data_IF_161812602501
#
_entry.id   IF_161812602501
#
_cell.length_a   1.000
_cell.length_b   1.000
_cell.length_c   1.000
_cell.angle_alpha   90.00
_cell.angle_beta   90.00
_cell.angle_gamma   90.00
#
_symmetry.space_group_name_H-M   'P 1'
#
loop_
_entity.id
_entity.type
_entity.pdbx_description
1 polymer ?
#
# COMPACT_ATOMS: atom_id res chain seq x y z
N UNK A 1 70.66 15.77 -39.16
CA UNK A 1 70.12 17.50 -38.60
C UNK A 1 68.60 16.27 -38.11
N UNK A 2 68.96 16.16 -36.61
CA UNK A 2 68.23 17.23 -35.82
C UNK A 2 66.86 17.24 -35.46
N UNK A 3 66.47 17.04 -34.34
CA UNK A 3 66.60 17.17 -32.92
C UNK A 3 65.39 16.78 -31.85
N UNK A 4 65.66 16.11 -30.74
CA UNK A 4 64.81 15.56 -29.85
C UNK A 4 64.45 17.63 -29.77
N UNK A 5 62.94 17.26 -28.70
CA UNK A 5 62.47 17.66 -27.48
C UNK A 5 60.87 17.21 -27.69
N UNK A 6 60.74 16.53 -26.48
CA UNK A 6 59.20 16.59 -25.58
C UNK A 6 59.66 17.64 -25.02
N UNK A 7 57.96 18.52 -25.07
CA UNK A 7 57.27 18.62 -23.18
C UNK A 7 56.01 18.35 -23.26
N UNK A 8 55.21 18.40 -22.36
CA UNK A 8 55.21 18.13 -20.95
C UNK A 8 54.05 17.78 -20.74
N UNK A 9 53.78 16.88 -19.46
CA UNK A 9 52.46 16.90 -18.58
C UNK A 9 51.75 17.94 -18.09
N UNK A 10 50.84 18.61 -18.14
CA UNK A 10 49.50 19.01 -17.42
C UNK A 10 48.51 18.23 -17.20
N UNK A 11 48.71 17.54 -16.14
CA UNK A 11 47.97 17.56 -14.83
C UNK A 11 47.20 19.03 -14.76
N UNK A 12 45.96 19.08 -15.29
CA UNK A 12 44.56 19.76 -15.09
C UNK A 12 44.07 18.81 -14.14
N UNK A 13 44.02 18.54 -12.82
CA UNK A 13 43.20 18.30 -11.67
C UNK A 13 42.00 18.48 -12.07
N UNK A 14 41.34 17.34 -12.67
CA UNK A 14 39.93 16.75 -12.40
C UNK A 14 39.77 16.80 -10.69
N UNK A 15 39.84 17.95 -9.82
CA UNK A 15 39.75 18.01 -8.63
C UNK A 15 38.75 16.57 -8.37
N UNK A 16 38.70 15.57 -7.66
CA UNK A 16 37.37 14.49 -7.29
C UNK A 16 36.06 15.59 -6.47
N UNK A 17 35.54 15.55 -7.04
CA UNK A 17 34.02 16.31 -6.55
C UNK A 17 33.77 15.12 -5.49
N UNK A 18 34.20 15.38 -4.32
CA UNK A 18 34.38 14.72 -2.99
C UNK A 18 32.77 14.02 -3.22
N UNK A 19 32.95 12.75 -3.56
CA UNK A 19 31.26 12.09 -2.98
C UNK A 19 31.16 13.00 -1.72
N UNK A 20 29.44 13.56 -1.56
CA UNK A 20 29.22 14.17 -0.80
C UNK A 20 29.25 12.83 0.40
N UNK A 21 29.44 12.82 1.54
CA UNK A 21 29.06 11.49 2.34
C UNK A 21 27.63 11.98 2.78
N UNK A 22 27.21 10.62 2.75
CA UNK A 22 25.63 10.03 2.94
C UNK A 22 25.15 11.57 4.04
N UNK A 23 23.63 12.34 3.12
CA UNK A 23 23.34 13.24 4.07
C UNK A 23 22.65 12.23 5.00
N UNK A 24 22.30 12.67 6.43
CA UNK A 24 21.16 11.73 7.01
C UNK A 24 20.11 11.66 6.20
N UNK A 25 19.92 10.71 6.41
CA UNK A 25 18.77 9.71 5.45
C UNK A 25 17.74 10.03 6.58
N UNK A 26 16.43 10.83 6.05
CA UNK A 26 15.26 10.94 7.22
C UNK A 26 14.62 9.33 6.44
N UNK A 27 14.99 8.29 7.72
CA UNK A 27 14.22 7.32 7.73
C UNK A 27 13.06 7.44 7.49
N UNK A 28 11.99 6.60 6.95
CA UNK A 28 10.52 6.53 6.83
C UNK A 28 10.28 5.94 8.06
N UNK A 29 11.21 5.66 8.96
CA UNK A 29 10.74 5.88 10.76
C UNK A 29 10.75 7.13 11.16
N UNK A 30 10.43 8.43 10.46
CA UNK A 30 10.55 9.78 11.15
C UNK A 30 9.16 9.84 10.36
N UNK A 31 7.81 9.27 9.82
CA UNK A 31 6.81 9.76 10.65
C UNK A 31 6.86 10.27 11.97
N UNK A 32 6.24 11.70 12.10
CA UNK A 32 6.28 11.82 13.24
C UNK A 32 4.97 11.17 13.65
N UNK A 33 4.80 10.66 14.85
CA UNK A 33 3.82 10.20 15.45
C UNK A 33 2.97 11.42 15.10
N UNK A 34 1.59 11.45 14.61
CA UNK A 34 0.19 12.63 14.03
C UNK A 34 -0.12 13.16 15.91
N UNK A 35 0.60 14.54 15.97
CA UNK A 35 0.33 15.42 17.26
C UNK A 35 -1.28 15.57 17.15
N UNK A 36 -2.05 15.43 17.58
CA UNK A 36 -3.63 16.22 17.60
C UNK A 36 -3.00 17.41 17.43
N UNK A 37 -3.97 17.51 15.95
CA UNK A 37 -4.82 18.52 16.08
C UNK A 37 -5.95 18.78 14.88
N UNK A 38 -7.09 17.23 14.75
CA UNK A 38 -7.96 16.87 13.65
C UNK A 38 -9.41 18.07 14.13
N UNK A 39 -8.47 18.55 15.37
CA UNK A 39 -9.40 19.26 15.88
C UNK A 39 -9.96 20.68 14.88
N UNK A 40 -8.43 21.67 14.64
CA UNK A 40 -8.00 22.40 13.93
C UNK A 40 -8.73 22.75 12.19
N UNK A 41 -8.17 21.47 11.92
CA UNK A 41 -8.48 21.26 10.70
C UNK A 41 -10.25 21.63 10.20
N UNK A 42 -10.98 21.48 10.91
CA UNK A 42 -12.21 21.83 11.23
C UNK A 42 -12.69 23.12 10.85
N UNK A 43 -12.20 23.47 9.65
CA UNK A 43 -12.14 25.30 9.51
C UNK A 43 -12.02 25.18 7.63
N UNK A 44 -11.91 24.16 7.25
CA UNK A 44 -12.87 23.51 5.92
C UNK A 44 -14.08 23.64 6.45
N UNK A 45 -15.37 23.29 5.55
CA UNK A 45 -16.87 23.50 6.15
C UNK A 45 -17.10 22.30 6.85
N UNK A 46 -16.49 22.02 7.35
CA UNK A 46 -16.80 20.76 8.72
C UNK A 46 -18.32 20.55 9.28
N UNK A 47 -19.10 21.64 8.59
CA UNK A 47 -20.25 22.18 9.36
C UNK A 47 -21.39 21.11 8.37
N UNK A 48 -20.68 20.92 7.12
CA UNK A 48 -21.01 20.02 6.39
C UNK A 48 -20.41 18.50 6.32
N UNK A 49 -19.44 18.68 7.14
CA UNK A 49 -18.99 16.98 7.27
C UNK A 49 -18.67 16.34 8.79
N UNK A 50 -19.86 16.62 9.35
CA UNK A 50 -20.20 15.51 10.01
C UNK A 50 -20.36 14.43 9.78
N UNK A 51 -19.86 13.41 8.80
CA UNK A 51 -19.73 12.13 8.67
C UNK A 51 -19.57 10.89 9.97
N UNK A 52 -20.86 10.73 10.22
CA UNK A 52 -21.30 9.64 10.93
C UNK A 52 -21.81 8.46 9.78
N UNK A 53 -21.48 8.08 8.58
CA UNK A 53 -21.91 7.04 7.82
C UNK A 53 -22.58 5.74 9.46
N UNK A 54 -24.12 6.66 9.24
CA UNK A 54 -25.04 5.61 9.84
C UNK A 54 -25.10 4.82 9.54
N UNK A 55 -24.81 2.96 10.10
CA UNK A 55 -25.28 1.79 9.69
C UNK A 55 -27.08 2.27 9.45
N UNK A 56 -27.32 2.34 8.20
CA UNK A 56 -28.75 1.53 8.11
C UNK A 56 -28.59 0.13 8.49
N UNK A 57 -29.78 -0.40 9.53
CA UNK A 57 -29.73 -1.79 9.57
C UNK A 57 -29.92 -2.89 8.12
N UNK A 58 -29.18 -3.32 8.13
CA UNK A 58 -29.67 -4.63 7.10
C UNK A 58 -30.84 -4.53 6.20
N UNK A 59 -30.92 -4.09 5.37
CA UNK A 59 -31.88 -4.19 3.97
C UNK A 59 -31.62 -3.67 2.90
N UNK A 60 -30.10 -4.24 2.39
CA UNK A 60 -29.75 -3.81 1.21
C UNK A 60 -29.81 -2.91 0.28
N UNK A 61 -29.32 -1.69 1.19
CA UNK A 61 -29.69 -0.45 0.38
C UNK A 61 -28.57 0.56 1.49
N UNK A 62 -27.02 0.54 0.58
CA UNK A 62 -26.20 1.44 1.53
C UNK A 62 -26.50 3.39 0.96
N UNK A 63 -27.19 4.25 1.44
CA UNK A 63 -27.40 5.33 1.65
C UNK A 63 -26.28 5.72 2.38
N UNK A 64 -25.38 6.42 2.26
CA UNK A 64 -24.34 7.20 3.00
C UNK A 64 -24.99 7.85 3.58
N UNK A 65 -24.59 8.19 4.64
CA UNK A 65 -25.21 9.32 5.99
C UNK A 65 -24.68 10.82 5.66
N UNK A 66 -23.73 10.85 4.29
CA UNK A 66 -24.11 11.65 3.74
C UNK A 66 -25.88 11.90 3.20
N UNK A 67 -26.85 13.27 3.88
CA UNK A 67 -28.26 12.81 3.27
C UNK A 67 -27.72 12.99 1.56
N UNK A 68 -27.56 12.41 0.40
CA UNK A 68 -27.63 12.50 -0.88
C UNK A 68 -28.59 11.30 -1.84
N UNK A 69 -29.65 12.21 -1.21
CA UNK A 69 -30.42 11.62 -2.32
C UNK A 69 -30.35 11.98 -3.42
N UNK A 70 -30.30 11.50 -4.88
CA UNK A 70 -30.05 12.34 -6.20
C UNK A 70 -30.20 13.57 -6.07
N UNK A 71 -30.91 14.23 -5.79
CA UNK A 71 -31.36 15.76 -5.55
C UNK A 71 -30.55 16.71 -4.75
N UNK A 72 -29.32 16.02 -3.77
CA UNK A 72 -28.69 16.53 -3.15
C UNK A 72 -26.98 16.90 -3.89
N UNK A 73 -26.90 15.70 -4.82
CA UNK A 73 -25.76 15.44 -5.27
C UNK A 73 -25.56 16.56 -6.53
N UNK A 74 -26.58 17.17 -6.86
CA UNK A 74 -26.55 18.25 -7.45
C UNK A 74 -26.07 19.92 -6.82
N UNK A 75 -26.60 19.42 -5.67
CA UNK A 75 -25.99 20.87 -4.58
C UNK A 75 -24.37 20.30 -4.07
N UNK A 76 -23.66 19.74 -4.14
CA UNK A 76 -22.44 19.70 -3.60
C UNK A 76 -21.65 20.81 -4.27
N UNK A 77 -21.61 22.10 -3.44
CA UNK A 77 -19.98 23.01 -4.04
C UNK A 77 -18.80 22.25 -4.40
N UNK A 78 -18.63 22.75 -5.48
CA UNK A 78 -17.25 22.68 -5.80
C UNK A 78 -16.32 22.99 -5.09
N UNK A 79 -15.90 22.38 -4.26
CA UNK A 79 -14.46 22.84 -3.33
C UNK A 79 -13.21 23.15 -4.50
N UNK A 80 -12.68 24.46 -3.79
CA UNK A 80 -11.47 24.52 -3.97
C UNK A 80 -10.17 24.07 -3.28
N UNK A 81 -9.08 23.49 -4.12
CA UNK A 81 -8.01 22.78 -3.14
C UNK A 81 -6.79 23.93 -2.48
N UNK A 82 -6.81 25.42 -3.07
CA UNK A 82 -6.27 26.06 -2.77
C UNK A 82 -5.80 26.37 -1.24
N UNK A 83 -6.90 26.19 -0.27
CA UNK A 83 -6.72 26.32 1.31
C UNK A 83 -6.18 25.25 1.83
N UNK A 84 -5.39 24.24 0.95
CA UNK A 84 -4.79 22.93 0.95
C UNK A 84 -3.47 23.03 1.02
N UNK A 85 -2.63 24.00 2.27
CA UNK A 85 -1.23 24.21 2.32
C UNK A 85 -0.37 23.61 2.70
N UNK A 86 -0.97 22.30 3.73
CA UNK A 86 0.34 21.52 3.99
C UNK A 86 -0.14 20.07 3.47
N UNK A 87 1.40 19.36 3.21
CA UNK A 87 1.10 18.17 2.93
C UNK A 87 -0.07 16.77 3.64
N UNK A 88 0.20 17.38 4.97
CA UNK A 88 -0.83 16.23 5.80
C UNK A 88 -2.16 17.04 5.71
N UNK A 89 -2.69 18.16 5.17
CA UNK A 89 -3.99 18.43 4.48
C UNK A 89 -4.56 18.20 3.24
N UNK A 90 -3.46 17.85 2.42
CA UNK A 90 -3.83 17.41 1.14
C UNK A 90 -3.89 15.93 1.51
N UNK A 91 -3.26 15.13 2.49
CA UNK A 91 -3.15 13.58 2.84
C UNK A 91 -5.08 13.28 3.22
N UNK A 92 -5.22 14.32 4.29
CA UNK A 92 -6.66 14.17 4.80
C UNK A 92 -7.75 14.27 3.52
N UNK A 93 -7.03 15.15 2.84
CA UNK A 93 -8.43 15.79 1.93
C UNK A 93 -8.63 14.48 0.69
N UNK A 94 -7.11 13.57 0.33
CA UNK A 94 -7.26 12.63 -0.16
C UNK A 94 -7.91 11.47 -0.27
N UNK A 95 -7.68 11.55 1.39
CA UNK A 95 -8.41 10.41 1.84
C UNK A 95 -10.04 10.36 2.20
N UNK A 96 -10.45 12.19 2.63
CA UNK A 96 -12.00 11.78 2.84
C UNK A 96 -12.68 12.03 1.29
N UNK A 97 -11.53 12.49 0.36
CA UNK A 97 -12.85 12.57 -1.02
C UNK A 97 -12.72 10.93 -1.88
N UNK A 98 -11.65 10.35 -1.74
CA UNK A 98 -11.40 8.92 -2.16
C UNK A 98 -12.85 8.09 -0.65
N UNK A 99 -12.84 8.05 0.25
CA UNK A 99 -13.25 7.51 0.85
C UNK A 99 -15.37 7.75 -0.13
N UNK A 100 -15.33 9.03 -0.42
CA UNK A 100 -16.73 10.03 -0.53
C UNK A 100 -16.59 8.86 -2.26
N UNK A 101 -15.39 9.08 -2.93
CA UNK A 101 -15.71 8.32 -4.24
C UNK A 101 -16.03 6.96 -4.32
N UNK A 102 -15.34 6.29 -3.39
CA UNK A 102 -15.71 4.59 -3.42
C UNK A 102 -16.82 4.28 -2.98
N UNK A 103 -17.31 5.07 -1.83
CA UNK A 103 -18.82 5.56 -1.30
C UNK A 103 -19.82 5.56 -1.92
N UNK A 104 -19.74 6.37 -3.04
CA UNK A 104 -20.40 6.75 -4.04
C UNK A 104 -20.51 5.93 -5.49
N UNK A 105 -19.48 5.43 -5.72
CA UNK A 105 -19.69 4.72 -6.33
C UNK A 105 -20.23 2.97 -6.80
N UNK A 106 -19.83 2.29 -5.50
CA UNK A 106 -20.27 1.14 -5.01
C UNK A 106 -21.67 1.62 -4.18
N UNK A 107 -22.17 2.73 -3.95
CA UNK A 107 -23.29 2.61 -3.14
C UNK A 107 -24.71 1.67 -3.16
N UNK A 108 -24.89 1.09 -4.41
CA UNK A 108 -25.86 0.12 -4.60
C UNK A 108 -25.37 -1.33 -5.08
N UNK A 109 -23.63 -1.20 -4.78
CA UNK A 109 -23.14 -2.51 -4.62
C UNK A 109 -22.90 -2.39 -5.89
N UNK A 110 -22.36 -3.82 -6.60
CA UNK A 110 -21.38 -4.12 -7.63
C UNK A 110 -22.61 -4.19 -8.85
N UNK A 111 -23.57 -4.46 -8.80
CA UNK A 111 -24.48 -4.80 -9.86
C UNK A 111 -25.21 -3.47 -10.22
N UNK A 112 -25.20 -2.21 -9.85
CA UNK A 112 -25.70 -0.68 -10.16
C UNK A 112 -24.30 0.13 -9.82
N UNK A 113 -23.32 0.14 -10.14
CA UNK A 113 -22.19 1.29 -9.77
C UNK A 113 -22.35 2.20 -10.77
N UNK A 114 -22.30 3.43 -10.18
CA UNK A 114 -21.95 5.02 -10.79
C UNK A 114 -21.00 4.87 -11.49
N UNK A 115 -21.21 5.12 -12.59
CA UNK A 115 -20.18 4.66 -13.99
C UNK A 115 -19.79 6.61 -14.31
N UNK A 116 -20.21 7.59 -13.71
CA UNK A 116 -19.91 8.64 -13.94
C UNK A 116 -19.36 9.81 -12.03
N UNK A 117 -18.58 10.16 -11.95
CA UNK A 117 -18.36 10.68 -11.30
C UNK A 117 -18.28 12.26 -11.27
N UNK A 118 -19.11 12.87 -10.09
CA UNK A 118 -19.88 14.13 -10.57
C UNK A 118 -18.73 14.94 -10.53
N UNK A 119 -18.52 16.45 -11.43
CA UNK A 119 -17.38 17.01 -11.48
C UNK A 119 -17.25 17.60 -10.22
N UNK A 120 -17.82 17.90 -9.00
CA UNK A 120 -17.78 19.11 -7.97
C UNK A 120 -17.16 17.90 -7.07
N UNK A 121 -17.20 16.37 -7.54
CA UNK A 121 -15.74 15.39 -6.61
C UNK A 121 -14.82 15.21 -7.48
N UNK A 122 -14.94 14.66 -8.77
CA UNK A 122 -14.01 14.88 -9.44
C UNK A 122 -13.08 15.50 -9.57
N UNK A 123 -13.42 17.08 -9.74
CA UNK A 123 -11.29 17.97 -10.17
C UNK A 123 -10.94 18.07 -8.85
N UNK A 124 -11.65 18.22 -7.45
CA UNK A 124 -11.04 18.09 -6.58
C UNK A 124 -10.26 17.01 -6.07
N UNK A 125 -10.76 15.80 -6.06
CA UNK A 125 -9.69 14.88 -5.99
C UNK A 125 -8.69 14.67 -7.08
N UNK A 126 -8.88 14.77 -8.48
CA UNK A 126 -8.04 15.09 -9.02
C UNK A 126 -7.12 15.69 -8.96
N UNK A 127 -7.68 16.99 -8.55
CA UNK A 127 -6.05 18.10 -8.16
C UNK A 127 -5.21 17.83 -6.71
N UNK A 128 -6.20 16.82 -6.01
CA UNK A 128 -5.32 16.67 -4.69
C UNK A 128 -4.55 15.63 -4.92
N UNK A 129 -4.80 14.46 -5.85
CA UNK A 129 -4.20 13.55 -6.29
C UNK A 129 -3.23 13.87 -6.91
N UNK A 130 -3.11 14.42 -7.80
CA UNK A 130 -2.11 15.10 -8.98
C UNK A 130 -1.08 16.25 -8.03
N UNK A 131 -1.65 16.56 -7.19
CA UNK A 131 -0.51 17.42 -5.97
C UNK A 131 0.26 16.86 -5.49
N UNK A 132 -0.05 15.13 -4.88
CA UNK A 132 0.41 14.37 -3.82
C UNK A 132 0.92 13.41 -4.77
N UNK A 133 1.20 13.38 -6.37
CA UNK A 133 1.84 12.24 -6.85
C UNK A 133 1.06 10.49 -7.02
N UNK A 134 -0.68 11.02 -6.96
CA UNK A 134 -1.36 9.68 -5.95
C UNK A 134 -1.98 9.42 -7.48
N UNK A 135 -2.42 8.70 -7.71
CA UNK A 135 -4.08 8.25 -8.39
C UNK A 135 -5.18 8.97 -8.04
N UNK A 136 -6.09 9.08 -8.22
CA UNK A 136 -7.72 9.36 -7.93
C UNK A 136 -8.43 8.72 -7.64
N UNK A 137 -8.29 7.53 -7.13
CA UNK A 137 -8.60 6.45 -6.45
C UNK A 137 -8.58 5.88 -4.69
N UNK A 138 -9.15 5.58 -4.34
CA UNK A 138 -8.61 4.73 -2.58
C UNK A 138 -7.47 4.07 -2.96
N UNK A 139 -6.36 4.29 -2.27
CA UNK A 139 -4.74 3.31 -2.31
C UNK A 139 -4.78 3.13 -0.75
N UNK A 140 -3.64 2.18 -0.72
CA UNK A 140 -3.10 1.89 0.30
C UNK A 140 -2.70 2.67 1.30
N UNK A 141 -2.23 4.04 0.60
CA UNK A 141 -1.49 4.82 1.44
C UNK A 141 -2.82 5.66 2.12
N UNK A 142 -4.06 5.87 1.26
CA UNK A 142 -5.16 6.39 2.02
C UNK A 142 -5.79 5.33 3.53
N UNK A 143 -6.12 4.46 2.87
CA UNK A 143 -6.75 3.16 3.57
C UNK A 143 -6.21 2.79 4.54
N UNK A 144 -5.03 2.83 5.27
CA UNK A 144 -3.56 2.61 5.57
C UNK A 144 -2.90 3.11 6.52
N UNK A 145 -2.44 4.01 5.72
CA UNK A 145 -1.17 4.57 6.16
C UNK A 145 -1.82 6.08 7.09
N UNK A 146 -2.55 6.46 6.42
CA UNK A 146 -3.66 8.14 6.88
C UNK A 146 -4.63 7.95 8.13
N UNK A 147 -5.12 6.45 7.76
CA UNK A 147 -6.75 6.16 8.40
C UNK A 147 -6.85 5.92 9.45
N UNK A 148 -6.07 6.03 10.27
CA UNK A 148 -6.21 6.00 11.83
C UNK A 148 -5.23 7.43 12.59
N UNK A 149 -6.11 7.18 14.26
CA UNK A 149 -5.36 8.06 15.12
C UNK A 149 -5.72 6.83 16.35
N UNK A 150 -4.98 7.83 17.13
CA UNK A 150 -4.84 7.40 18.82
C UNK A 150 -5.88 8.09 19.72
N UNK A 151 -6.69 6.96 20.31
CA UNK A 151 -7.47 6.97 21.74
C UNK A 151 -6.83 8.04 22.73
N UNK A 152 -5.60 7.54 22.95
CA UNK A 152 -5.03 8.49 24.14
C UNK A 152 -3.45 8.18 23.49
N UNK A 153 -2.51 9.63 23.00
CA UNK A 153 -1.31 9.52 22.13
C UNK A 153 -0.45 9.50 23.43
N UNK A 154 -0.11 8.84 24.77
CA UNK A 154 0.79 8.64 25.70
C UNK A 154 0.49 6.89 25.93
N UNK A 155 -0.08 5.96 25.28
CA UNK A 155 -0.24 4.90 25.18
C UNK A 155 0.36 3.90 23.86
N UNK A 156 0.66 2.70 24.16
CA UNK A 156 0.95 2.43 22.74
C UNK A 156 0.44 1.94 21.66
N UNK A 157 0.78 2.11 20.54
CA UNK A 157 -0.25 1.85 19.28
C UNK A 157 -0.48 0.57 19.34
N UNK A 158 -1.51 0.27 20.18
CA UNK A 158 -2.08 -1.01 19.85
C UNK A 158 -3.59 -1.20 19.33
N UNK A 159 -4.13 -1.98 18.63
CA UNK A 159 -5.62 -1.55 18.13
C UNK A 159 -6.74 -1.64 19.14
N UNK A 160 -6.61 -1.34 20.48
CA UNK A 160 -7.37 -1.13 21.70
C UNK A 160 -7.32 0.71 21.83
N UNK A 161 -6.05 0.81 21.19
CA UNK A 161 -5.83 2.36 21.64
C UNK A 161 -6.05 3.08 20.34
N UNK A 162 -6.04 2.76 19.02
CA UNK A 162 -5.93 3.03 17.60
C UNK A 162 -7.46 3.11 17.44
N UNK A 163 -7.98 4.05 16.29
CA UNK A 163 -9.42 4.35 15.74
C UNK A 163 -9.28 4.52 14.40
N UNK A 164 -10.16 4.17 13.57
CA UNK A 164 -10.01 4.82 12.01
C UNK A 164 -10.93 6.28 12.13
N UNK A 165 -10.46 7.01 10.79
CA UNK A 165 -10.50 8.35 10.92
C UNK A 165 -12.00 8.90 10.28
N UNK A 166 -12.03 7.64 8.72
CA UNK A 166 -13.00 7.67 8.11
C UNK A 166 -13.51 6.53 7.84
N UNK A 167 -14.83 5.64 7.51
CA UNK A 167 -15.09 4.79 7.59
C UNK A 167 -15.93 4.27 6.24
N UNK A 168 -16.02 3.05 5.63
CA UNK A 168 -16.99 2.66 5.01
C UNK A 168 -18.06 1.51 5.07
N UNK A 169 -18.91 0.80 4.72
CA UNK A 169 -19.98 -0.24 5.21
C UNK A 169 -18.69 -1.42 5.68
N UNK A 170 -19.02 -2.18 6.53
CA UNK A 170 -18.18 -3.25 7.16
C UNK A 170 -17.94 -3.42 8.51
N UNK A 171 -18.51 -2.11 9.52
CA UNK A 171 -18.44 -1.71 11.00
C UNK A 171 -17.39 -2.31 11.21
N UNK A 172 -17.17 -3.28 12.64
CA UNK A 172 -15.88 -3.26 12.94
C UNK A 172 -14.91 -4.27 12.61
N UNK A 173 -15.56 -4.87 11.40
CA UNK A 173 -14.51 -5.81 10.84
C UNK A 173 -13.53 -4.60 9.52
N UNK A 174 -14.18 -4.06 9.35
CA UNK A 174 -13.83 -2.81 8.36
C UNK A 174 -12.52 -2.27 9.55
N UNK A 175 -13.18 -1.63 10.23
CA UNK A 175 -12.12 -1.20 11.41
C UNK A 175 -11.09 -2.07 11.76
N UNK A 176 -11.26 -3.40 11.81
CA UNK A 176 -10.35 -4.70 12.16
C UNK A 176 -9.05 -4.42 11.00
N UNK A 177 -10.04 -4.44 9.70
CA UNK A 177 -9.24 -4.56 8.94
C UNK A 177 -8.20 -3.70 8.66
N UNK A 178 -8.18 -2.36 8.61
CA UNK A 178 -7.52 -1.23 8.47
C UNK A 178 -6.69 -1.15 9.58
N UNK A 179 -7.00 -1.32 10.74
CA UNK A 179 -6.00 -1.13 12.23
C UNK A 179 -5.08 -2.32 12.18
N UNK A 180 -5.75 -3.80 11.67
CA UNK A 180 -4.52 -4.70 11.98
C UNK A 180 -3.43 -4.63 10.78
N UNK A 181 -4.01 -3.97 9.71
CA UNK A 181 -3.25 -3.78 8.45
C UNK A 181 -1.87 -2.64 8.90
N UNK A 182 -2.42 -1.59 9.41
CA UNK A 182 -1.59 -0.20 10.23
C UNK A 182 -0.36 -0.52 11.02
N UNK A 183 -1.02 -2.24 11.61
CA UNK A 183 -0.46 -3.04 12.92
C UNK A 183 0.96 -3.78 11.99
N UNK A 184 0.87 -4.10 10.63
CA UNK A 184 1.80 -4.93 10.35
C UNK A 184 2.68 -3.82 9.46
N UNK A 185 2.19 -2.93 8.89
CA UNK A 185 3.17 -1.50 8.51
C UNK A 185 3.82 -1.19 9.66
N UNK A 186 3.75 -0.90 11.02
CA UNK A 186 4.21 -0.95 12.03
C UNK A 186 5.49 -1.55 12.33
N UNK A 187 4.83 -3.15 12.77
CA UNK A 187 6.06 -4.42 12.58
C UNK A 187 6.96 -4.59 11.74
N UNK A 188 6.82 -3.67 10.23
CA UNK A 188 8.13 -3.34 9.34
C UNK A 188 9.19 -1.96 9.64
N UNK A 189 8.84 -1.50 10.13
CA UNK A 189 9.65 -0.19 10.32
C UNK A 189 11.03 -0.49 11.02
N UNK A 190 11.43 -1.84 12.10
CA UNK A 190 13.00 -1.90 12.13
C UNK A 190 13.16 -3.20 10.66
N UNK A 191 12.61 -3.34 10.24
CA UNK A 191 12.90 -4.49 9.06
C UNK A 191 13.28 -2.90 7.77
N UNK A 192 12.60 -2.09 7.72
CA UNK A 192 13.03 -1.09 7.05
C UNK A 192 14.48 -0.55 7.34
N UNK A 193 14.16 0.42 8.43
CA UNK A 193 15.68 0.32 8.81
C UNK A 193 16.47 -0.42 9.17
N UNK A 194 16.93 -1.61 8.66
CA UNK A 194 17.88 -2.77 9.20
C UNK A 194 17.96 -2.36 7.13
N UNK A 195 17.24 -2.57 6.36
CA UNK A 195 17.55 -2.33 4.93
C UNK A 195 18.53 -1.08 4.97
N UNK A 196 18.26 -0.25 5.46
CA UNK A 196 19.35 1.33 5.40
C UNK A 196 20.20 0.89 5.71
N UNK A 197 20.72 0.44 7.36
CA UNK A 197 21.94 -0.25 7.95
C UNK A 197 22.44 -1.03 6.86
N UNK A 198 22.01 -1.95 6.66
CA UNK A 198 22.47 -3.16 5.52
C UNK A 198 23.49 -2.91 4.76
N UNK A 199 22.67 -2.06 3.95
CA UNK A 199 23.25 -0.93 2.23
C UNK A 199 24.75 0.01 2.82
N UNK A 200 24.47 0.55 4.12
CA UNK A 200 25.41 0.89 4.63
C UNK A 200 26.51 0.07 4.83
N UNK A 201 26.47 -0.77 5.48
CA UNK A 201 27.68 -2.28 6.17
C UNK A 201 27.73 -2.45 4.99
N UNK A 202 27.29 -2.93 3.75
CA UNK A 202 28.19 -3.27 2.15
C UNK A 202 28.84 -2.29 2.19
N UNK A 203 28.50 -0.89 1.71
CA UNK A 203 29.27 0.19 1.39
C UNK A 203 30.36 0.43 2.15
N UNK A 204 30.69 -0.75 3.24
CA UNK A 204 31.64 0.06 4.43
C UNK A 204 32.20 -1.19 4.15
N UNK A 205 32.14 -2.41 3.49
CA UNK A 205 32.58 -3.79 3.78
C UNK A 205 32.81 -4.34 5.54
N UNK A 206 31.19 -3.93 6.24
CA UNK A 206 31.44 -4.06 7.31
C UNK A 206 30.43 -5.62 7.72
N UNK A 207 30.46 -6.87 7.47
CA UNK A 207 29.83 -8.09 7.23
C UNK A 207 29.62 -7.99 8.73
N UNK A 208 30.29 -7.70 9.93
CA UNK A 208 29.03 -7.72 11.08
C UNK A 208 28.07 -7.13 11.36
N UNK A 209 28.07 -5.76 10.97
CA UNK A 209 26.79 -4.91 10.79
C UNK A 209 26.32 -5.49 9.84
N UNK A 210 26.12 -5.76 8.67
CA UNK A 210 25.64 -6.82 7.87
C UNK A 210 24.93 -7.71 8.78
N UNK A 211 25.26 -8.37 9.42
CA UNK A 211 25.00 -10.20 9.79
C UNK A 211 23.90 -9.22 11.30
N UNK A 212 24.15 -8.11 11.80
CA UNK A 212 22.94 -7.96 12.53
C UNK A 212 21.50 -6.87 12.04
N UNK A 213 21.83 -6.47 10.95
CA UNK A 213 21.16 -5.75 9.76
C UNK A 213 19.98 -6.44 9.33
N UNK A 214 20.63 -8.20 8.73
CA UNK A 214 19.59 -9.38 8.38
C UNK A 214 18.95 -10.09 9.58
N UNK A 215 19.80 -10.21 10.31
CA UNK A 215 19.17 -10.39 11.50
C UNK A 215 17.77 -10.03 11.84
N UNK A 216 17.81 -8.30 12.26
CA UNK A 216 16.86 -7.88 12.64
C UNK A 216 15.91 -7.36 11.21
N UNK A 217 16.29 -7.37 9.96
CA UNK A 217 15.11 -8.05 9.10
C UNK A 217 14.59 -9.05 9.10
N UNK A 218 14.95 -10.12 9.57
CA UNK A 218 14.50 -11.63 9.86
C UNK A 218 13.06 -10.94 10.64
N UNK A 219 13.76 -11.20 11.99
CA UNK A 219 12.90 -10.93 12.89
C UNK A 219 12.02 -9.84 12.77
N UNK A 220 11.72 -8.69 11.95
CA UNK A 220 11.28 -7.84 11.48
C UNK A 220 9.40 -8.48 10.39
N UNK A 221 10.53 -9.38 9.65
CA UNK A 221 9.56 -9.68 9.47
C UNK A 221 8.53 -11.23 9.72
N UNK A 222 9.14 -12.00 10.55
CA UNK A 222 8.36 -12.98 11.45
C UNK A 222 7.43 -11.89 12.58
N UNK A 223 7.29 -10.88 12.62
CA UNK A 223 6.82 -9.80 13.61
C UNK A 223 5.77 -9.61 12.71
N UNK A 224 6.09 -8.90 11.46
CA UNK A 224 5.07 -8.95 10.27
C UNK A 224 3.67 -10.08 9.98
N UNK A 225 4.73 -11.35 9.94
CA UNK A 225 3.62 -12.52 9.78
C UNK A 225 2.52 -12.43 11.20
N UNK A 226 3.65 -12.56 12.40
CA UNK A 226 2.49 -12.58 13.77
C UNK A 226 1.30 -11.70 13.79
N UNK A 227 1.66 -10.29 13.41
CA UNK A 227 0.66 -9.56 13.52
C UNK A 227 -0.62 -9.44 12.11
N UNK A 228 -0.13 -10.10 11.30
CA UNK A 228 -0.76 -10.04 10.03
C UNK A 228 -1.95 -11.75 10.46
N UNK A 229 -1.73 -12.31 11.80
CA UNK A 229 -2.62 -13.12 12.55
C UNK A 229 -3.47 -12.99 13.18
N UNK A 230 -3.64 -11.49 13.79
CA UNK A 230 -4.56 -10.62 14.17
C UNK A 230 -5.93 -10.39 13.13
N UNK A 231 -5.52 -10.53 12.28
CA UNK A 231 -7.09 -10.19 11.00
C UNK A 231 -8.24 -11.84 11.63
N UNK A 232 -7.49 -12.81 12.02
CA UNK A 232 -8.42 -13.78 12.43
C UNK A 232 -9.61 -13.41 14.04
N UNK A 233 -8.88 -12.64 14.27
CA UNK A 233 -9.38 -11.67 15.67
C UNK A 233 -10.79 -10.09 15.34
N UNK A 234 -10.37 -9.70 14.41
CA UNK A 234 -10.86 -8.29 13.88
C UNK A 234 -11.55 -8.14 13.01
N UNK A 235 -12.10 -9.54 11.51
CA UNK A 235 -12.15 -9.57 10.62
C UNK A 235 -12.74 -10.54 10.59
N UNK A 236 -14.31 -10.56 10.14
CA UNK A 236 -15.12 -11.47 10.03
C UNK A 236 -15.46 -12.29 8.57
N UNK A 237 -14.61 -12.75 7.99
CA UNK A 237 -15.06 -13.04 6.43
C UNK A 237 -16.05 -13.12 5.77
N UNK A 238 -16.67 -13.15 6.09
CA UNK A 238 -17.92 -12.66 4.93
C UNK A 238 -18.43 -11.54 5.11
N UNK A 239 -18.30 -10.87 5.94
CA UNK A 239 -18.66 -9.74 6.44
C UNK A 239 -17.16 -9.06 5.01
N UNK A 240 -15.93 -9.59 5.41
CA UNK A 240 -15.07 -8.63 4.42
C UNK A 240 -15.39 -9.22 2.85
N UNK A 241 -16.11 -10.40 2.86
CA UNK A 241 -15.93 -10.91 1.04
C UNK A 241 -17.76 -10.17 0.51
N UNK A 242 -18.62 -9.93 1.44
CA UNK A 242 -19.44 -9.60 0.88
C UNK A 242 -19.71 -7.79 0.67
N UNK A 243 -19.51 -7.19 1.56
CA UNK A 243 -18.99 -5.93 2.15
C UNK A 243 -17.98 -4.99 1.68
N UNK A 244 -16.92 -5.37 2.57
CA UNK A 244 -15.78 -4.24 2.33
C UNK A 244 -14.89 -4.49 1.30
N UNK A 245 -14.88 -5.51 0.42
CA UNK A 245 -14.28 -5.85 -0.61
C UNK A 245 -15.17 -4.92 -1.90
N UNK A 246 -16.06 -5.17 -1.78
CA UNK A 246 -17.00 -4.14 -3.03
C UNK A 246 -16.53 -2.74 -2.76
N UNK A 247 -16.35 -2.03 -1.29
CA UNK A 247 -15.66 -0.76 -1.74
C UNK A 247 -14.15 -0.70 -1.82
N UNK A 248 -13.33 -1.56 -1.82
CA UNK A 248 -11.74 -1.64 -2.27
C UNK A 248 -11.36 -1.75 -3.75
N UNK A 249 -13.12 -2.44 -4.30
CA UNK A 249 -12.42 -2.64 -5.68
C UNK A 249 -12.29 -1.71 -6.68
N UNK A 250 -11.33 -1.55 -7.51
CA UNK A 250 -11.02 -0.47 -8.55
C UNK A 250 -12.30 -0.83 -9.73
N UNK A 251 -11.56 0.30 -10.57
CA UNK A 251 -12.77 -0.38 -12.21
C UNK A 251 -11.55 -0.33 -13.45
N UNK A 252 -10.25 -0.83 -12.90
CA UNK A 252 -9.22 -1.05 -13.92
C UNK A 252 -9.25 -3.12 -13.53
N UNK A 253 -9.96 -3.65 -14.88
CA UNK A 253 -9.72 -4.91 -14.68
C UNK A 253 -11.17 -5.61 -14.39
N UNK A 254 -11.79 -4.86 -13.91
CA UNK A 254 -12.96 -5.21 -12.86
C UNK A 254 -14.65 -5.04 -13.83
N UNK A 255 -15.02 -6.65 -14.08
CA UNK A 255 -16.00 -6.81 -15.07
C UNK A 255 -17.60 -5.90 -14.96
N UNK A 256 -17.10 -5.19 -13.58
CA UNK A 256 -18.48 -4.45 -13.19
C UNK A 256 -18.34 -3.23 -13.68
N UNK A 257 -17.24 -2.57 -13.67
CA UNK A 257 -16.86 -1.26 -14.93
C UNK A 257 -16.34 -1.68 -15.74
N UNK A 258 -16.43 -2.41 -16.79
CA UNK A 258 -15.64 -2.89 -18.03
C UNK A 258 -14.72 -1.55 -19.05
N UNK A 259 -15.36 -0.73 -19.07
CA UNK A 259 -14.86 0.89 -19.52
C UNK A 259 -14.31 1.61 -18.94
N UNK A 260 -13.97 1.52 -17.10
CA UNK A 260 -13.68 2.62 -16.25
C UNK A 260 -14.73 3.27 -15.52
N UNK A 261 -13.62 4.23 -15.34
CA UNK A 261 -14.94 5.49 -14.49
C UNK A 261 -14.59 6.86 -14.77
N UNK A 262 -15.65 7.54 -15.43
CA UNK A 262 -15.56 8.95 -16.02
C UNK A 262 -15.48 9.97 -14.77
N UNK A 263 -14.63 10.66 -15.42
CA UNK A 263 -14.34 12.23 -14.43
C UNK A 263 -14.46 12.98 -15.01
N UNK A 264 -15.86 13.64 -14.76
CA UNK A 264 -16.99 14.36 -15.59
C UNK A 264 -15.84 16.09 -15.22
N UNK A 265 -15.49 16.86 -16.05
CA UNK A 265 -14.87 17.80 -16.29
C UNK A 265 -13.19 17.52 -16.33
N UNK A 266 -12.89 16.23 -16.32
CA UNK A 266 -11.42 16.10 -15.85
C UNK A 266 -11.23 15.36 -17.36
N UNK A 267 -11.92 14.13 -17.98
CA UNK A 267 -11.61 13.44 -19.07
C UNK A 267 -12.86 12.93 -19.78
N UNK A 268 -13.16 13.29 -21.02
CA UNK A 268 -13.53 12.49 -21.66
C UNK A 268 -13.84 11.25 -21.71
N UNK A 269 -13.30 10.35 -21.71
CA UNK A 269 -12.49 9.10 -21.49
C UNK A 269 -12.51 7.93 -20.48
N UNK A 270 -13.22 7.13 -19.82
CA UNK A 270 -13.19 6.67 -18.62
C UNK A 270 -11.95 6.37 -18.42
N UNK A 271 -11.46 6.73 -17.14
CA UNK A 271 -10.03 6.21 -16.31
C UNK A 271 -10.41 5.30 -15.74
N UNK A 272 -9.19 4.34 -15.99
CA UNK A 272 -8.83 2.88 -15.26
C UNK A 272 -8.14 2.58 -14.36
N UNK A 273 -8.33 2.85 -13.14
CA UNK A 273 -7.32 2.78 -11.37
C UNK A 273 -7.82 1.26 -10.83
N UNK A 274 -6.76 0.60 -10.45
CA UNK A 274 -6.82 -0.79 -9.64
C UNK A 274 -7.09 -0.39 -8.28
N UNK A 275 -7.82 -1.03 -7.70
CA UNK A 275 -8.29 -1.39 -6.07
C UNK A 275 -7.03 -1.04 -5.05
N UNK A 276 -7.58 -0.93 -3.94
CA UNK A 276 -6.57 -1.24 -3.36
C UNK A 276 -6.04 -2.73 -2.64
N UNK A 277 -4.87 -2.78 -2.79
CA UNK A 277 -4.26 -4.21 -2.52
C UNK A 277 -3.09 -3.77 -1.63
N UNK A 278 -2.59 -5.09 -1.17
CA UNK A 278 -1.80 -5.42 -0.02
C UNK A 278 -0.29 -4.94 -1.13
N UNK A 279 -0.31 -5.20 -2.47
CA UNK A 279 0.60 -4.73 -3.20
C UNK A 279 1.14 -3.83 -3.61
N UNK A 280 0.20 -2.76 -2.46
CA UNK A 280 0.47 -0.82 -2.94
C UNK A 280 1.30 -0.70 -1.63
N UNK A 281 1.48 -1.82 -0.83
CA UNK A 281 2.44 -1.64 0.38
C UNK A 281 4.11 -1.41 -0.01
N UNK A 282 4.50 -0.45 0.03
CA UNK A 282 6.18 -0.04 -0.21
C UNK A 282 6.91 -0.95 0.88
N UNK A 283 6.92 -1.85 2.02
CA UNK A 283 7.33 -2.53 2.62
C UNK A 283 7.45 -3.68 1.56
N UNK A 284 6.35 -4.02 1.54
CA UNK A 284 6.72 -5.87 0.45
C UNK A 284 8.18 -5.95 -0.89
N UNK A 285 7.86 -4.95 -1.55
CA UNK A 285 8.78 -3.94 -2.45
C UNK A 285 10.10 -4.03 -2.34
N UNK A 286 10.14 -3.18 -0.74
CA UNK A 286 11.60 -2.71 -0.76
C UNK A 286 12.35 -3.88 -0.22
N UNK A 287 11.97 -4.83 0.70
CA UNK A 287 12.16 -6.57 1.08
C UNK A 287 12.71 -7.06 0.03
N UNK A 288 11.86 -6.99 -1.24
CA UNK A 288 12.23 -7.41 -2.51
C UNK A 288 13.20 -7.33 -3.44
N UNK A 289 13.46 -5.71 -3.49
CA UNK A 289 14.36 -5.21 -4.46
C UNK A 289 15.88 -5.40 -3.15
N UNK A 290 15.72 -4.77 -2.07
CA UNK A 290 16.90 -5.81 -1.06
C UNK A 290 17.23 -7.22 -0.96
N UNK A 291 16.39 -7.89 -1.07
CA UNK A 291 16.87 -9.37 -0.89
C UNK A 291 17.11 -9.93 -2.39
N UNK A 292 16.91 -8.98 -3.37
CA UNK A 292 17.37 -9.34 -4.59
C UNK A 292 16.24 -11.12 -5.26
N UNK A 293 15.01 -10.74 -4.87
CA UNK A 293 14.22 -11.06 -5.38
C UNK A 293 13.34 -10.94 -7.21
N UNK A 294 13.91 -11.76 -8.08
CA UNK A 294 13.22 -11.57 -9.03
C UNK A 294 12.09 -12.12 -9.61
N UNK A 295 10.79 -11.50 -9.65
CA UNK A 295 9.50 -12.01 -9.45
C UNK A 295 9.46 -12.75 -11.45
N UNK A 296 8.42 -13.30 -11.70
CA UNK A 296 7.94 -13.74 -13.00
C UNK A 296 7.70 -12.23 -13.48
N UNK A 297 7.53 -12.18 -15.26
CA UNK A 297 7.42 -10.88 -15.96
C UNK A 297 5.90 -10.57 -15.38
N UNK A 298 4.57 -11.03 -15.06
CA UNK A 298 3.19 -10.93 -15.51
C UNK A 298 3.51 -10.54 -13.69
N UNK A 299 4.02 -11.61 -12.76
CA UNK A 299 3.77 -11.06 -11.36
C UNK A 299 4.70 -9.38 -11.37
N UNK A 300 5.99 -9.14 -11.74
CA UNK A 300 6.89 -8.02 -12.05
C UNK A 300 5.77 -6.99 -12.90
N UNK A 301 5.21 -7.36 -13.85
CA UNK A 301 4.64 -5.94 -14.10
C UNK A 301 3.02 -5.27 -13.13
N UNK A 302 2.51 -6.34 -12.92
CA UNK A 302 1.67 -5.75 -12.06
C UNK A 302 2.37 -5.09 -10.38
N UNK A 303 3.08 -5.90 -10.12
CA UNK A 303 3.80 -4.84 -8.98
C UNK A 303 4.43 -3.95 -9.07
N UNK A 304 5.21 -3.82 -10.26
CA UNK A 304 5.58 -1.93 -10.92
C UNK A 304 4.36 -1.74 -11.06
N UNK A 305 3.11 -1.53 -11.26
CA UNK A 305 2.40 -0.82 -11.72
C UNK A 305 1.59 -0.25 -10.13
N UNK A 306 1.53 -1.01 -9.08
CA UNK A 306 0.94 -0.81 -7.73
C UNK A 306 2.48 0.23 -6.97
N UNK A 307 3.23 0.21 -7.59
CA UNK A 307 4.35 1.64 -7.09
C UNK A 307 3.68 3.31 -7.45
N UNK A 308 3.10 2.92 -8.38
CA UNK A 308 2.17 4.02 -9.05
C UNK A 308 0.73 4.64 -7.85
N UNK A 309 0.62 3.53 -6.95
CA UNK A 309 -0.25 4.07 -6.15
C UNK A 309 0.05 4.14 -4.45
N UNK A 310 1.93 4.38 -4.74
CA UNK A 310 2.56 5.15 -3.50
C UNK A 310 2.65 6.12 -3.55
N UNK A 311 3.02 6.76 -2.45
CA UNK A 311 3.58 8.02 -2.47
C UNK A 311 4.87 8.47 -3.60
N UNK A 312 5.21 9.35 -3.87
CA UNK A 312 6.82 9.85 -4.54
C UNK A 312 8.10 9.51 -4.14
N UNK A 313 7.74 9.67 -2.50
CA UNK A 313 9.05 9.40 -1.88
C UNK A 313 9.10 8.07 -1.36
N UNK A 314 8.08 7.36 -1.41
CA UNK A 314 8.33 5.73 -1.05
C UNK A 314 8.88 5.20 -2.56
N UNK A 315 8.41 5.21 -3.50
CA UNK A 315 8.37 5.24 -4.63
C UNK A 315 10.36 5.32 -5.08
N UNK A 316 10.74 5.94 -4.66
CA UNK A 316 11.70 6.68 -4.54
C UNK A 316 13.12 5.95 -3.41
N UNK A 317 12.34 5.50 -2.41
CA UNK A 317 12.93 4.95 -1.62
C UNK A 317 13.23 3.13 -2.58
N UNK A 318 12.59 2.43 -2.83
CA UNK A 318 12.43 1.25 -3.32
C UNK A 318 13.34 1.64 -4.81
N UNK A 319 13.61 2.30 -5.47
CA UNK A 319 14.29 3.04 -6.51
C UNK A 319 15.51 2.84 -6.04
N UNK A 320 16.01 3.61 -4.82
CA UNK A 320 17.24 3.72 -4.27
C UNK A 320 17.51 2.20 -3.70
N UNK A 321 16.75 1.55 -2.74
CA UNK A 321 17.46 0.20 -2.54
C UNK A 321 17.64 -0.68 -3.63
N UNK A 322 16.73 -0.77 -4.75
CA UNK A 322 17.12 -1.18 -6.57
C UNK A 322 18.61 -0.75 -6.40
N UNK A 323 18.90 0.28 -6.33
CA UNK A 323 20.16 1.16 -6.78
C UNK A 323 21.52 0.37 -6.29
N UNK A 324 21.64 0.14 -5.05
CA UNK A 324 22.62 -0.52 -4.36
C UNK A 324 23.13 -1.35 -4.11
N UNK A 325 24.60 -1.33 -3.98
CA UNK A 325 25.15 -2.71 -4.34
C UNK A 325 24.25 -3.67 -3.75
N UNK A 326 24.50 -5.18 -4.96
CA UNK A 326 23.58 -6.11 -4.51
C UNK A 326 24.19 -6.75 -3.29
N UNK A 327 23.04 -7.18 -2.67
CA UNK A 327 23.13 -8.11 -1.48
C UNK A 327 23.61 -9.05 -1.81
N UNK A 328 23.22 -10.06 -2.80
CA UNK A 328 23.32 -11.20 -3.03
C UNK A 328 25.18 -11.52 -3.77
N UNK A 329 25.22 -10.42 -4.18
CA UNK A 329 26.43 -10.57 -4.69
C UNK A 329 27.68 -10.26 -3.83
N UNK A 330 27.13 -9.55 -2.62
CA UNK A 330 28.31 -9.51 -1.53
C UNK A 330 28.57 -10.73 -0.52
N UNK A 331 26.84 -11.59 -0.33
CA UNK A 331 27.38 -12.39 0.05
C UNK A 331 27.74 -13.59 -0.41
N UNK A 332 27.68 -14.06 -1.73
CA UNK A 332 28.38 -14.62 -2.27
C UNK A 332 30.09 -14.61 -2.68
N UNK A 333 30.39 -13.18 -2.81
CA UNK A 333 31.78 -12.87 -3.15
C UNK A 333 32.48 -12.94 -2.23
N UNK A 334 31.73 -12.68 -0.72
CA UNK A 334 32.21 -12.67 0.94
C UNK A 334 32.98 -13.75 1.40
N UNK A 335 32.21 -15.41 0.74
CA UNK A 335 32.81 -16.70 1.50
C UNK A 335 32.36 -16.68 3.23
N UNK A 336 31.58 -16.16 3.31
CA UNK A 336 30.75 -16.27 5.03
C UNK A 336 29.62 -16.54 5.25
N UNK A 337 29.99 -18.22 5.33
CA UNK A 337 28.91 -19.24 6.17
C UNK A 337 28.00 -18.18 6.61
N UNK A 338 28.16 -17.86 7.53
CA UNK A 338 26.86 -16.87 8.39
C UNK A 338 26.05 -15.99 8.15
N UNK A 339 26.93 -14.98 7.00
CA UNK A 339 26.06 -14.20 5.97
C UNK A 339 25.04 -14.97 5.05
N UNK A 340 25.73 -15.92 4.60
CA UNK A 340 24.67 -16.84 3.64
C UNK A 340 23.86 -17.36 4.57
N UNK A 341 23.39 -17.80 5.50
CA UNK A 341 23.12 -18.67 6.38
C UNK A 341 21.90 -17.38 6.56
N UNK A 342 21.70 -16.26 6.88
CA UNK A 342 21.70 -15.38 7.89
C UNK A 342 20.50 -14.91 6.89
N UNK A 343 20.60 -14.91 5.67
CA UNK A 343 20.46 -13.80 4.14
C UNK A 343 19.29 -15.51 3.39
N UNK A 344 19.28 -16.68 4.11
CA UNK A 344 18.43 -17.89 3.40
C UNK A 344 17.44 -17.72 4.86
N UNK A 345 17.94 -17.59 6.30
CA UNK A 345 16.76 -17.56 6.89
C UNK A 345 16.00 -15.61 6.81
N UNK A 346 16.34 -14.91 6.05
CA UNK A 346 15.48 -13.62 5.65
C UNK A 346 14.39 -14.14 4.87
N UNK A 347 15.26 -14.82 3.49
CA UNK A 347 14.11 -15.17 2.32
C UNK A 347 13.07 -16.13 2.61
N UNK A 348 13.73 -17.19 3.55
CA UNK A 348 13.00 -18.40 4.38
C UNK A 348 11.40 -17.60 5.25
N UNK A 349 11.76 -16.41 6.04
CA UNK A 349 11.05 -15.62 6.55
C UNK A 349 10.13 -14.41 5.83
N UNK A 350 10.43 -14.48 5.02
CA UNK A 350 9.30 -13.88 3.60
C UNK A 350 8.68 -14.68 2.93
N UNK A 351 9.27 -16.44 2.68
CA UNK A 351 7.72 -17.57 2.24
C UNK A 351 7.00 -17.56 2.70
N UNK A 352 7.43 -17.83 4.47
CA UNK A 352 6.38 -17.72 5.50
C UNK A 352 5.28 -16.61 5.18
N UNK A 353 6.10 -15.29 5.44
CA UNK A 353 5.30 -14.72 5.36
C UNK A 353 4.27 -14.44 3.77
N UNK A 354 4.90 -15.17 3.26
CA UNK A 354 3.70 -15.03 1.78
C UNK A 354 2.82 -16.51 1.65
N UNK A 355 3.32 -17.27 2.33
CA UNK A 355 2.41 -18.53 2.39
C UNK A 355 1.40 -18.58 3.67
N UNK A 356 1.77 -17.46 4.43
CA UNK A 356 0.16 -17.17 5.95
C UNK A 356 -0.56 -16.52 4.73
N UNK A 357 -0.26 -15.41 4.30
CA UNK A 357 -1.19 -14.53 3.54
C UNK A 357 -2.05 -15.39 2.29
N UNK A 358 -1.44 -16.12 1.90
CA UNK A 358 -2.04 -17.07 0.71
C UNK A 358 -2.83 -17.80 1.90
N UNK A 359 -2.86 -18.34 3.08
CA UNK A 359 -3.58 -18.90 3.49
C UNK A 359 -4.79 -18.03 4.06
N UNK A 360 -4.78 -16.66 4.78
CA UNK A 360 -6.03 -15.59 4.38
C UNK A 360 -6.74 -15.40 3.69
N UNK A 361 -5.89 -15.00 2.72
CA UNK A 361 -6.80 -15.01 1.44
C UNK A 361 -7.62 -16.33 0.75
N UNK A 362 -6.93 -17.14 1.04
CA UNK A 362 -7.66 -18.51 1.10
C UNK A 362 -9.49 -18.85 2.12
N UNK A 363 -8.79 -18.26 3.69
CA UNK A 363 -9.99 -18.25 4.41
C UNK A 363 -11.10 -16.82 3.86
N UNK A 364 -10.59 -15.88 3.72
CA UNK A 364 -11.55 -14.84 3.50
C UNK A 364 -12.12 -14.37 2.25
N UNK A 365 -11.52 -14.75 0.67
CA UNK A 365 -12.06 -14.88 -0.17
C UNK A 365 -12.39 -16.23 -0.81
N UNK A 366 -11.41 -17.27 -0.78
CA UNK A 366 -11.78 -18.58 -1.74
C UNK A 366 -13.03 -19.45 -0.79
N UNK A 367 -12.71 -19.52 0.93
CA UNK A 367 -13.32 -20.23 1.53
C UNK A 367 -15.05 -19.84 0.95
N UNK A 368 -14.98 -18.47 1.28
CA UNK A 368 -16.07 -17.38 1.52
C UNK A 368 -16.88 -17.42 0.01
N UNK A 369 -16.55 -17.38 -1.18
CA UNK A 369 -16.91 -17.76 -2.25
C UNK A 369 -17.41 -18.70 -2.80
N UNK A 370 -16.48 -20.35 -2.28
CA UNK A 370 -17.53 -21.54 -2.16
C UNK A 370 -18.33 -21.51 -1.52
N UNK A 371 -18.59 -21.16 -0.19
CA UNK A 371 -19.67 -21.39 0.98
C UNK A 371 -21.14 -20.35 -0.46
N UNK A 372 -20.74 -19.39 -0.62
CA UNK A 372 -21.97 -18.68 -1.28
C UNK A 372 -22.49 -19.18 -2.63
N UNK A 373 -21.41 -19.86 -3.16
CA UNK A 373 -21.91 -20.61 -4.35
C UNK A 373 -22.67 -22.00 -4.27
N UNK A 374 -22.51 -22.36 -3.15
CA UNK A 374 -23.85 -23.37 -2.38
C UNK A 374 -24.99 -23.37 -1.66
N UNK A 375 -24.93 -21.54 -1.41
CA UNK A 375 -26.36 -21.45 -1.55
C UNK A 375 -27.38 -20.90 -2.12
N UNK A 376 -28.40 -21.37 -1.83
CA UNK A 376 -29.84 -20.97 -2.24
C UNK A 376 -29.87 -19.45 -2.50
N UNK A 377 -30.51 -18.47 -3.65
CA UNK A 377 -30.34 -17.36 -3.32
C UNK A 377 -31.37 -16.39 -1.88
N UNK A 378 -30.64 -15.93 -1.47
CA UNK A 378 -31.37 -15.61 0.26
C UNK A 378 -30.56 -13.98 0.33
N UNK A 379 -31.62 -13.38 0.31
CA UNK A 379 -31.32 -11.94 0.94
C UNK A 379 -29.78 -10.59 0.50
N UNK A 380 -28.75 -11.04 0.91
CA UNK A 380 -27.60 -10.76 0.73
C UNK A 380 -27.09 -10.79 -0.82
N UNK A 381 -26.85 -9.54 -1.50
CA UNK A 381 -26.46 -9.46 -2.92
C UNK A 381 -25.05 -9.81 -2.86
N UNK A 382 -24.94 -10.93 -2.72
CA UNK A 382 -23.33 -11.55 -3.08
C UNK A 382 -22.39 -10.91 -4.36
N UNK A 383 -20.88 -10.45 -4.27
CA UNK A 383 -20.29 -9.92 -5.40
C UNK A 383 -20.49 -10.96 -6.71
N UNK A 384 -20.50 -10.26 -7.67
CA UNK A 384 -20.92 -10.79 -9.19
C UNK A 384 -19.55 -12.63 -9.57
N UNK A 385 -20.01 -13.23 -10.08
CA UNK A 385 -19.41 -14.52 -10.60
C UNK A 385 -18.16 -14.29 -11.04
N UNK A 386 -18.16 -12.71 -11.79
CA UNK A 386 -16.83 -12.53 -12.64
C UNK A 386 -15.91 -11.65 -11.53
N UNK A 387 -16.38 -11.26 -10.56
CA UNK A 387 -15.27 -11.10 -9.54
C UNK A 387 -15.00 -12.36 -8.53
N UNK A 388 -15.65 -13.45 -8.57
CA UNK A 388 -14.98 -14.52 -7.26
C UNK A 388 -13.75 -15.01 -7.18
N UNK A 389 -12.81 -15.81 -8.64
CA UNK A 389 -11.43 -15.37 -8.69
C UNK A 389 -10.36 -14.03 -8.56
N UNK A 390 -11.00 -12.89 -8.57
CA UNK A 390 -9.76 -11.89 -8.67
C UNK A 390 -9.93 -10.94 -7.80
N UNK A 391 -8.88 -10.50 -7.21
CA UNK A 391 -8.67 -9.24 -6.49
C UNK A 391 -9.18 -8.44 -6.33
N UNK A 392 -8.90 -6.93 -5.42
CA UNK A 392 -9.46 -5.26 -5.83
C UNK A 392 -8.61 -4.89 -6.50
N UNK A 393 -7.19 -5.56 -6.72
CA UNK A 393 -6.20 -4.63 -7.54
C UNK A 393 -6.13 -5.06 -9.43
N UNK A 394 -7.11 -6.39 -9.32
CA UNK A 394 -7.35 -6.85 -10.55
C UNK A 394 -6.98 -8.08 -11.00
N UNK A 395 -5.89 -8.37 -10.42
CA UNK A 395 -5.25 -9.97 -10.16
C UNK A 395 -6.06 -11.37 -10.00
N UNK A 396 -5.68 -12.46 -10.51
CA UNK A 396 -6.40 -13.76 -10.24
C UNK A 396 -5.32 -14.44 -9.02
N UNK A 397 -6.39 -14.05 -7.70
CA UNK A 397 -5.05 -13.63 -6.45
C UNK A 397 -3.93 -15.17 -6.36
N UNK A 398 -4.93 -16.37 -6.34
CA UNK A 398 -3.84 -17.61 -5.72
C UNK A 398 -2.75 -17.89 -6.99
N UNK A 399 -3.37 -17.39 -7.95
CA UNK A 399 -1.79 -17.81 -9.32
C UNK A 399 -1.03 -16.68 -8.51
N UNK A 400 -1.14 -15.18 -8.73
CA UNK A 400 -0.41 -14.40 -8.66
C UNK A 400 0.58 -14.42 -7.15
N UNK A 401 0.08 -14.85 -6.35
CA UNK A 401 0.40 -14.56 -4.71
C UNK A 401 1.59 -16.37 -4.27
N UNK A 402 0.67 -17.30 -5.38
CA UNK A 402 1.97 -18.53 -5.48
C UNK A 402 3.06 -17.91 -6.35
N UNK A 403 2.86 -17.35 -7.33
CA UNK A 403 4.04 -17.46 -8.00
C UNK A 403 5.40 -16.29 -7.85
N UNK A 404 4.81 -15.13 -6.45
CA UNK A 404 5.40 -14.18 -5.83
C UNK A 404 6.00 -15.22 -4.61
N UNK A 405 5.60 -15.93 -4.19
CA UNK A 405 6.44 -17.33 -3.28
C UNK A 405 7.42 -17.69 -3.56
N UNK A 406 6.81 -18.18 -5.11
CA UNK A 406 7.53 -19.27 -5.45
C UNK A 406 9.37 -18.95 -5.68
N UNK A 407 8.84 -17.46 -6.37
CA UNK A 407 10.05 -16.67 -7.34
C UNK A 407 10.87 -16.12 -6.14
N UNK A 408 10.27 -16.04 -4.40
CA UNK A 408 10.84 -16.10 -3.43
C UNK A 408 11.71 -16.98 -2.75
N UNK A 409 11.32 -18.11 -2.95
CA UNK A 409 11.94 -19.98 -2.35
C UNK A 409 12.87 -19.73 -3.98
N UNK A 410 12.99 -19.50 -4.67
CA UNK A 410 13.90 -19.34 -5.54
C UNK A 410 14.75 -19.06 -5.56
N UNK A 411 15.21 -17.39 -4.52
CA UNK A 411 16.11 -16.44 -4.72
C UNK A 411 16.98 -16.99 -3.27
N UNK A 412 16.75 -18.36 -2.81
CA UNK A 412 17.74 -18.76 -1.63
C UNK A 412 19.22 -19.46 -2.30
N UNK A 413 20.02 -18.92 -1.33
CA UNK A 413 21.23 -19.31 -2.01
C UNK A 413 21.99 -20.77 -1.85
N UNK A 414 22.87 -21.26 -2.00
CA UNK A 414 23.87 -22.69 -1.84
C UNK A 414 25.14 -21.91 -2.04
N UNK A 415 26.14 -23.22 -1.16
CA UNK A 415 27.42 -22.28 -1.03
C UNK A 415 28.09 -23.07 -2.45
N UNK A 416 27.25 -23.72 -3.48
CA UNK A 416 27.87 -24.11 -4.67
C UNK A 416 27.63 -23.04 -6.00
N UNK A 417 26.56 -21.98 -5.76
CA UNK A 417 26.27 -20.64 -6.41
C UNK A 417 27.36 -19.59 -6.09
#
# INVERSE_FOLDING_TARGET
MERYKRPARLMGGVQARTARPFGPFTPIARLPPYPAPARDLVKFPTRFLYFRIKPFEYRGRCRLALGLDDAKEAEMPLLSCQGLKSYREQRLAHLVLSFITMGYVWQEGQTQPKEVLPRNLALPFVEVSRNLGLPPILAHADLVLTNWTTRNPERSLEIRNLDIIVSLPGGESLRGFILVTVLVEKAAVPGIMALVQAVNAILQHRDNSLLRALQQLRLSIQDITRTLGQMHNYVDPDIFYAVIRIFLSGWKDNPAMPVGLTYEGVSTEPLKYSGGSAAQSTVLHAFDEFLGICHSKESADFLHRMREYMPPSHKAFIEEIHSAPSLRDHILSSGNDQLLTTYNECVEALVELRSYHITVVTKYLITVATKAKGRKPNHLPGPSQALEERGTGGTVVLSFLKSVRDKTLEAILHQSD
#
